data_IF_648117868634
#
_entry.id   IF_648117868634
#
_cell.length_a   1.000
_cell.length_b   1.000
_cell.length_c   1.000
_cell.angle_alpha   90.00
_cell.angle_beta   90.00
_cell.angle_gamma   90.00
#
_symmetry.space_group_name_H-M   'P 1'
#
loop_
_entity.id
_entity.type
_entity.pdbx_description
1 polymer ?
#
# COMPACT_ATOMS: atom_id res chain seq x y z
N UNK A 1 4.96 3.03 7.55
CA UNK A 1 4.64 2.97 6.48
C UNK A 1 5.72 3.51 5.70
N UNK A 2 6.23 1.92 5.22
CA UNK A 2 7.53 1.68 4.34
C UNK A 2 7.35 2.06 3.15
N UNK A 3 8.51 2.97 2.34
CA UNK A 3 8.46 2.75 0.73
C UNK A 3 7.75 3.40 -0.18
N UNK A 4 6.77 4.18 0.08
CA UNK A 4 5.55 4.08 -1.16
C UNK A 4 6.21 4.60 -2.26
N UNK A 5 7.74 5.09 -2.53
CA UNK A 5 8.23 5.91 -3.90
C UNK A 5 7.25 6.50 -4.73
N UNK A 6 7.27 7.33 -4.47
CA UNK A 6 6.41 8.08 -5.59
C UNK A 6 7.09 9.09 -6.32
N UNK A 7 7.51 7.54 -7.98
CA UNK A 7 8.59 8.03 -8.76
C UNK A 7 7.76 8.47 -10.11
N UNK A 8 6.30 8.74 -9.87
CA UNK A 8 5.55 9.04 -11.11
C UNK A 8 4.18 9.39 -10.49
N UNK A 9 3.10 10.20 -11.62
CA UNK A 9 1.78 10.49 -11.16
C UNK A 9 0.82 9.25 -10.21
N UNK A 10 0.51 9.58 -9.14
CA UNK A 10 -0.32 8.33 -8.44
C UNK A 10 -1.87 8.16 -9.46
N UNK A 11 -1.66 6.92 -10.10
CA UNK A 11 -2.86 6.94 -11.10
C UNK A 11 -3.36 5.52 -10.24
N UNK A 12 -2.58 4.95 -9.96
CA UNK A 12 -2.82 3.51 -8.99
C UNK A 12 -2.18 3.26 -7.64
N UNK A 13 -2.90 3.00 -6.81
CA UNK A 13 -2.61 2.32 -5.60
C UNK A 13 -2.62 0.69 -5.46
N UNK A 14 -1.19 0.12 -5.67
CA UNK A 14 -1.39 -0.92 -4.87
C UNK A 14 -1.40 -1.08 -3.33
N UNK A 15 -2.11 -2.20 -3.17
CA UNK A 15 -2.54 -2.71 -2.03
C UNK A 15 -1.97 -3.64 -1.08
N UNK A 16 -1.02 -4.10 -0.89
CA UNK A 16 -1.03 -5.23 0.17
C UNK A 16 -1.94 -5.93 1.14
N UNK A 17 -2.94 -7.02 1.51
CA UNK A 17 -3.67 -7.04 2.43
C UNK A 17 -5.19 -6.80 1.90
N UNK A 18 -5.15 -6.26 1.20
CA UNK A 18 -6.69 -5.80 0.37
C UNK A 18 -7.49 -6.68 0.29
N UNK A 19 -7.24 -7.70 0.64
CA UNK A 19 -8.39 -9.10 0.55
C UNK A 19 -8.55 -9.51 1.66
N UNK A 20 -7.97 -9.06 2.62
CA UNK A 20 -7.99 -10.19 4.39
C UNK A 20 -8.78 -9.21 4.89
N UNK A 21 -9.31 -8.22 4.84
CA UNK A 21 -9.86 -7.59 5.85
C UNK A 21 -11.02 -6.51 5.59
N UNK A 22 -11.61 -5.96 6.37
CA UNK A 22 -12.86 -4.62 6.23
C UNK A 22 -12.01 -3.75 5.45
N UNK A 23 -11.01 -2.86 5.92
CA UNK A 23 -9.60 -1.86 5.24
C UNK A 23 -9.90 -2.05 4.24
N UNK A 24 -9.91 -3.04 3.49
CA UNK A 24 -10.10 -2.87 2.22
C UNK A 24 -11.35 -1.69 1.16
N UNK A 25 -12.56 -2.21 2.06
CA UNK A 25 -13.52 -1.30 1.80
C UNK A 25 -13.38 -0.20 1.85
N UNK A 26 -12.15 0.26 2.87
CA UNK A 26 -11.81 1.71 3.40
C UNK A 26 -11.21 2.25 2.82
N UNK A 27 -10.17 1.63 2.07
CA UNK A 27 -8.87 2.14 1.14
C UNK A 27 -9.78 2.31 0.03
N UNK A 28 -10.54 1.42 -0.85
CA UNK A 28 -11.25 1.67 -1.63
C UNK A 28 -12.36 3.22 -2.11
N UNK A 29 -12.93 3.12 -0.85
CA UNK A 29 -13.46 4.46 -0.49
C UNK A 29 -12.59 5.52 -0.38
N UNK A 30 -11.66 5.37 0.35
CA UNK A 30 -11.10 6.51 -0.07
C UNK A 30 -9.98 7.16 -1.50
N UNK A 31 -9.54 5.69 -2.08
CA UNK A 31 -8.98 6.18 -3.06
C UNK A 31 -9.86 6.91 -4.27
N UNK A 32 -11.59 6.68 -4.39
CA UNK A 32 -12.43 6.63 -5.11
C UNK A 32 -12.37 8.25 -5.03
N UNK A 33 -12.26 8.85 -3.43
CA UNK A 33 -12.47 10.20 -3.05
C UNK A 33 -11.62 10.74 -4.10
N UNK A 34 -10.58 10.12 -4.10
CA UNK A 34 -9.11 10.89 -4.86
C UNK A 34 -8.85 10.50 -5.88
N UNK A 35 -9.87 10.27 -7.24
CA UNK A 35 -9.71 9.78 -8.58
C UNK A 35 -8.58 8.88 -8.59
N UNK A 36 -8.38 7.84 -7.40
CA UNK A 36 -7.39 7.06 -7.45
C UNK A 36 -7.80 4.92 -7.80
N UNK A 37 -7.15 4.61 -8.62
CA UNK A 37 -7.72 2.97 -8.81
C UNK A 37 -6.77 2.01 -8.09
N UNK A 38 -7.60 1.80 -7.18
CA UNK A 38 -7.13 0.19 -6.06
C UNK A 38 -6.45 -1.00 -6.80
N UNK A 39 -5.35 -1.24 -6.62
CA UNK A 39 -4.84 -2.60 -7.62
C UNK A 39 -4.69 -3.82 -6.13
N UNK A 40 -4.46 -5.02 -6.55
CA UNK A 40 -4.15 -5.81 -5.87
C UNK A 40 -2.79 -5.89 -6.03
N UNK A 41 -1.98 -6.55 -4.53
CA UNK A 41 -0.35 -6.96 -4.51
C UNK A 41 0.02 -7.58 -6.04
N UNK A 42 0.97 -7.17 -7.21
CA UNK A 42 1.40 -7.82 -8.04
C UNK A 42 2.72 -9.03 -7.58
N UNK A 43 2.71 -9.01 -6.65
CA UNK A 43 4.09 -9.79 -6.40
C UNK A 43 3.56 -10.45 -5.19
N UNK A 44 2.88 -11.13 -4.85
CA UNK A 44 2.57 -11.62 -3.78
C UNK A 44 3.35 -12.59 -3.06
N UNK A 45 4.00 -13.34 -3.98
CA UNK A 45 4.57 -14.43 -3.95
C UNK A 45 6.66 -13.90 -3.09
N UNK A 46 6.61 -12.37 -2.84
CA UNK A 46 7.51 -11.87 -2.64
C UNK A 46 7.77 -11.67 -1.00
N UNK A 47 6.02 -12.32 -0.70
CA UNK A 47 5.53 -11.88 0.88
C UNK A 47 5.77 -10.15 1.49
N UNK A 48 6.11 -9.65 0.78
CA UNK A 48 6.30 -7.84 1.64
C UNK A 48 4.95 -7.56 2.24
N UNK A 49 3.88 -8.00 2.33
CA UNK A 49 3.19 -7.79 3.86
C UNK A 49 3.09 -8.63 4.94
N UNK A 50 4.15 -9.44 4.88
CA UNK A 50 4.13 -10.22 6.45
C UNK A 50 5.73 -9.92 6.78
N UNK A 51 6.59 -8.62 6.33
CA UNK A 51 8.07 -9.04 5.89
C UNK A 51 8.19 -7.19 6.24
N UNK A 52 6.98 -6.64 5.76
CA UNK A 52 7.27 -4.87 6.50
C UNK A 52 6.61 -4.74 7.96
N UNK A 53 6.80 -3.36 8.45
CA UNK A 53 6.76 -2.67 10.22
C UNK A 53 4.78 -3.54 10.30
N UNK A 54 3.86 -3.72 9.12
CA UNK A 54 2.64 -3.83 9.40
C UNK A 54 2.30 -5.05 9.74
N UNK A 55 3.15 -6.00 9.46
CA UNK A 55 3.64 -7.27 10.09
C UNK A 55 3.57 -7.29 11.99
N UNK A 56 4.03 -6.50 12.44
CA UNK A 56 3.74 -6.48 13.94
C UNK A 56 2.34 -6.01 14.44
N UNK A 57 1.76 -5.63 13.85
CA UNK A 57 0.11 -5.35 13.99
C UNK A 57 -0.71 -6.67 13.83
N UNK A 58 -0.24 -7.23 12.61
CA UNK A 58 -0.84 -8.86 12.30
C UNK A 58 -0.67 -9.30 13.00
N UNK A 59 0.32 -9.65 13.76
CA UNK A 59 0.65 -10.60 15.04
C UNK A 59 0.12 -10.30 16.18
N UNK A 60 -0.85 -9.04 16.77
CA UNK A 60 -1.25 -8.73 17.42
C UNK A 60 -2.91 -8.60 16.87
N UNK A 61 -3.34 -9.52 15.91
CA UNK A 61 -4.35 -9.23 15.43
C UNK A 61 -4.93 -8.32 14.92
N UNK A 62 -4.07 -7.09 14.68
CA UNK A 62 -4.81 -5.73 13.86
C UNK A 62 -4.83 -6.17 12.76
N UNK A 63 -6.33 -5.88 12.29
CA UNK A 63 -5.89 -5.59 10.25
C UNK A 63 -5.08 -4.33 10.38
N UNK A 64 -4.35 -4.51 9.15
CA UNK A 64 -3.19 -3.65 8.44
C UNK A 64 -2.95 -3.32 7.15
N UNK A 65 -2.79 -2.80 6.21
CA UNK A 65 -2.75 -2.28 5.03
C UNK A 65 -1.22 -2.08 4.76
N UNK A 66 -0.45 -2.32 3.75
CA UNK A 66 0.74 -2.07 2.87
C UNK A 66 0.33 -1.15 1.56
N UNK A 67 1.19 -0.09 1.43
CA UNK A 67 0.93 0.81 -0.04
C UNK A 67 2.23 0.72 -0.93
N UNK A 68 1.89 0.72 -2.07
CA UNK A 68 2.79 1.28 -2.73
C UNK A 68 2.09 1.39 -4.51
N UNK A 69 2.79 2.36 -5.00
CA UNK A 69 2.85 3.06 -5.95
C UNK A 69 2.37 2.04 -6.90
N UNK A 70 0.96 1.97 -7.85
CA UNK A 70 0.62 0.92 -9.02
C UNK A 70 1.15 1.36 -10.24
N UNK A 71 1.07 0.32 -11.17
CA UNK A 71 1.46 0.64 -12.60
C UNK A 71 0.50 -0.49 -13.15
N UNK A 72 0.74 0.05 -14.79
CA UNK A 72 0.28 -0.95 -15.34
C UNK A 72 1.50 -1.87 -16.25
N UNK A 73 0.49 -2.87 -16.49
CA UNK A 73 1.91 -3.86 -17.32
C UNK A 73 2.16 -3.45 -18.57
N UNK A 74 3.23 -3.00 -19.18
CA UNK A 74 3.95 -2.62 -19.93
C UNK A 74 4.16 -0.96 -19.88
N UNK A 75 3.56 -0.48 -18.69
CA UNK A 75 3.63 0.80 -18.42
C UNK A 75 4.91 1.64 -18.57
N UNK A 76 4.82 3.03 -18.78
CA UNK A 76 6.44 3.79 -18.51
C UNK A 76 6.66 3.88 -16.93
N UNK A 77 5.44 3.90 -16.33
CA UNK A 77 5.67 3.94 -14.56
C UNK A 77 6.01 2.53 -14.57
N UNK A 78 6.05 1.39 -14.62
CA UNK A 78 6.49 0.04 -14.59
C UNK A 78 7.65 0.32 -15.03
N UNK A 79 8.49 0.55 -15.76
CA UNK A 79 9.49 0.67 -16.69
C UNK A 79 10.58 1.64 -15.49
N UNK A 80 10.05 2.87 -15.17
CA UNK A 80 10.24 3.84 -14.57
C UNK A 80 10.70 2.94 -12.47
N UNK A 81 9.61 2.53 -12.35
CA UNK A 81 10.06 1.34 -10.93
C UNK A 81 10.61 0.32 -11.08
N UNK A 82 11.10 -0.41 -12.50
CA UNK A 82 12.11 -1.49 -12.23
C UNK A 82 13.76 -0.73 -12.62
N UNK A 83 13.63 0.61 -13.50
CA UNK A 83 15.28 0.95 -13.26
C UNK A 83 15.83 1.20 -12.20
N UNK A 84 14.31 2.04 -10.88
CA UNK A 84 14.80 2.51 -9.86
C UNK A 84 15.02 1.57 -9.03
N UNK A 85 14.20 0.07 -9.00
CA UNK A 85 14.61 -1.08 -8.44
C UNK A 85 16.34 -1.54 -8.18
N UNK A 86 16.64 -1.59 -9.65
CA UNK A 86 17.58 -2.19 -10.15
C UNK A 86 19.30 -0.82 -10.12
N UNK A 87 18.88 0.41 -9.91
CA UNK A 87 19.88 1.07 -10.55
C UNK A 87 20.17 2.26 -9.08
N UNK A 88 19.42 1.92 -7.98
CA UNK A 88 19.06 3.18 -6.93
C UNK A 88 18.73 2.24 -5.78
N UNK A 89 18.00 1.05 -5.53
CA UNK A 89 17.57 0.58 -4.60
C UNK A 89 18.96 -0.54 -3.53
N UNK A 90 18.95 -0.06 -2.74
CA UNK A 90 20.30 -0.70 -1.80
C UNK A 90 21.45 -0.34 -2.43
N UNK A 91 21.83 0.97 -3.25
CA UNK A 91 23.00 1.37 -3.86
C UNK A 91 23.27 2.52 -3.48
N UNK A 92 24.35 2.84 -3.14
CA UNK A 92 25.41 4.55 -3.18
C UNK A 92 24.07 5.15 -3.53
N UNK A 93 23.84 5.21 -5.44
CA UNK A 93 22.91 6.01 -5.53
C UNK A 93 21.40 6.33 -4.70
N UNK A 94 20.85 5.46 -3.88
CA UNK A 94 19.69 5.07 -2.73
C UNK A 94 20.39 7.08 -1.85
N UNK A 95 20.41 8.23 -2.08
CA UNK A 95 20.70 9.23 -1.66
C UNK A 95 19.82 10.30 -1.53
N UNK A 96 19.90 11.30 -1.19
CA UNK A 96 18.64 12.43 -0.98
C UNK A 96 18.75 13.27 -2.58
N UNK A 97 18.83 12.66 -3.73
CA UNK A 97 18.86 13.34 -4.83
C UNK A 97 18.06 12.64 -5.90
N UNK A 98 17.09 11.88 -5.17
CA UNK A 98 16.04 10.89 -5.91
C UNK A 98 15.07 11.33 -6.92
N UNK A 99 14.62 10.80 -7.84
CA UNK A 99 13.64 11.58 -8.82
C UNK A 99 11.64 11.50 -8.06
N UNK A 100 12.37 11.98 -7.18
CA UNK A 100 10.59 12.31 -7.00
C UNK A 100 9.87 13.15 -7.07
N UNK A 101 8.43 12.88 -7.64
CA UNK A 101 7.28 13.46 -7.69
C UNK A 101 6.81 13.84 -5.99
N UNK A 102 6.95 15.28 -6.00
CA UNK A 102 6.50 15.66 -5.29
C UNK A 102 4.49 15.92 -5.19
N UNK A 103 4.30 16.48 -6.41
CA UNK A 103 2.85 16.19 -6.57
C UNK A 103 2.47 14.94 -6.14
N UNK A 104 2.65 13.93 -6.81
CA UNK A 104 2.51 12.25 -6.38
C UNK A 104 2.66 12.29 -4.86
N UNK A 105 3.84 12.89 -4.32
CA UNK A 105 3.91 12.30 -2.52
C UNK A 105 2.53 13.45 -2.08
N UNK A 106 2.18 14.17 -2.17
CA UNK A 106 1.05 14.96 -1.85
C UNK A 106 -0.27 14.43 -1.97
N UNK A 107 -0.66 13.68 -2.97
CA UNK A 107 -1.80 13.39 -3.69
C UNK A 107 -1.92 11.81 -2.68
N UNK A 108 -0.79 11.40 -2.60
CA UNK A 108 -0.67 9.71 -1.84
C UNK A 108 -1.26 10.23 -0.31
N UNK A 109 -0.52 11.34 0.21
CA UNK A 109 -1.25 11.99 1.69
C UNK A 109 -2.63 11.84 1.26
N UNK A 110 -2.81 13.18 0.84
CA UNK A 110 -4.18 13.26 0.71
C UNK A 110 -5.32 11.77 0.41
N UNK A 111 -5.07 10.54 0.05
CA UNK A 111 -5.64 9.46 -0.15
C UNK A 111 -5.12 8.76 1.41
N UNK A 112 -4.17 9.18 2.29
CA UNK A 112 -4.12 8.54 3.76
C UNK A 112 -4.98 8.86 4.63
N UNK A 113 -4.51 10.59 4.35
CA UNK A 113 -5.38 11.02 5.42
C UNK A 113 -7.31 10.84 5.05
N UNK A 114 -7.40 10.52 4.12
CA UNK A 114 -9.12 10.09 3.81
C UNK A 114 -9.09 8.74 4.20
N UNK A 115 -8.57 7.96 3.90
CA UNK A 115 -8.34 6.52 4.62
C UNK A 115 -8.33 6.13 6.29
N UNK A 116 -7.56 7.19 7.30
CA UNK A 116 -7.03 7.34 8.31
C UNK A 116 -8.38 8.12 8.91
N UNK A 117 -9.04 9.01 8.67
CA UNK A 117 -10.09 9.77 8.93
C UNK A 117 -11.03 8.48 8.62
N UNK A 118 -11.61 8.80 7.89
CA UNK A 118 -12.86 7.55 7.37
C UNK A 118 -12.48 6.13 8.66
N UNK A 119 -11.41 5.44 8.75
CA UNK A 119 -11.11 4.83 9.62
C UNK A 119 -11.30 5.10 11.01
N UNK A 120 -11.01 6.53 11.38
CA UNK A 120 -10.83 6.77 12.73
C UNK A 120 -11.90 6.98 13.17
N UNK A 121 -13.19 7.49 12.18
CA UNK A 121 -14.54 7.73 12.57
C UNK A 121 -15.25 6.93 12.42
N UNK A 122 -14.86 5.60 12.36
CA UNK A 122 -16.10 4.58 11.47
C UNK A 122 -16.66 3.89 13.14
N UNK A 123 -17.78 3.69 13.26
CA UNK A 123 -18.47 3.35 14.56
C UNK A 123 -17.92 1.89 15.23
N UNK A 124 -17.13 1.16 13.80
CA UNK A 124 -17.06 -0.12 13.99
C UNK A 124 -15.55 -0.64 13.32
N UNK A 125 -14.92 -1.14 14.23
CA UNK A 125 -13.69 -1.20 14.32
C UNK A 125 -13.06 -2.02 13.10
N UNK A 126 -11.99 -1.88 12.71
CA UNK A 126 -11.83 -2.88 11.30
C UNK A 126 -11.87 -4.55 11.69
N UNK A 127 -12.27 -5.09 10.76
CA UNK A 127 -11.96 -6.62 11.13
C UNK A 127 -11.11 -7.68 10.04
N UNK A 128 -10.72 -8.41 10.67
CA UNK A 128 -10.00 -9.65 9.74
C UNK A 128 -11.16 -10.48 8.85
N UNK A 129 -11.40 -10.58 7.89
CA UNK A 129 -12.62 -11.58 7.36
C UNK A 129 -12.13 -12.71 7.83
N UNK A 130 -13.51 -13.52 8.32
CA UNK A 130 -13.26 -14.88 8.60
C UNK A 130 -12.08 -16.15 7.89
N UNK A 131 -12.37 -15.93 6.52
CA UNK A 131 -11.61 -16.37 5.80
C UNK A 131 -10.49 -16.14 5.93
N UNK A 132 -9.97 -15.23 5.80
CA UNK A 132 -8.69 -14.63 6.16
C UNK A 132 -7.52 -15.12 6.43
N UNK A 133 -6.27 -16.12 6.08
CA UNK A 133 -5.39 -16.64 6.65
C UNK A 133 -4.74 -15.90 7.90
N UNK A 134 -5.38 -14.63 8.43
CA UNK A 134 -4.33 -14.06 9.57
C UNK A 134 -5.82 -14.05 10.47
N UNK A 135 -7.22 -14.39 9.84
CA UNK A 135 -7.52 -14.28 10.93
C UNK A 135 -7.92 -16.04 11.78
N UNK A 136 -7.39 -16.80 10.88
CA UNK A 136 -7.33 -18.60 11.30
C UNK A 136 -5.88 -18.70 12.03
N UNK A 137 -4.74 -18.27 12.06
CA UNK A 137 -3.73 -17.94 12.46
C UNK A 137 -4.03 -17.86 14.01
N UNK A 138 -4.45 -16.63 14.01
CA UNK A 138 -5.04 -15.57 15.11
C UNK A 138 -5.61 -16.37 15.97
N UNK A 139 -6.26 -17.38 15.78
CA UNK A 139 -7.74 -17.86 16.35
C UNK A 139 -7.10 -19.63 17.06
N UNK A 140 -5.80 -19.69 16.92
CA UNK A 140 -4.79 -20.74 17.63
C UNK A 140 -4.13 -20.25 19.20
#
# INVERSE_FOLDING_TARGET
MDMYLPLFPLRFLEVQGLGESTLGNDVRAAAQLNDIEVQFDKQPDENRFIRSDQASFVKFGIPALGFKFGWLPGSAEQQTFNDWIKNRYHHPSDDLKQPIDREAAVHFDGVLLSLATRVADAPIKPAWYPESFFSIILRR
#
